data_IF_110440785763
#
_entry.id   IF_110440785763
#
_cell.length_a   1.000
_cell.length_b   1.000
_cell.length_c   1.000
_cell.angle_alpha   90.00
_cell.angle_beta   90.00
_cell.angle_gamma   90.00
#
_symmetry.space_group_name_H-M   'P 1'
#
loop_
_entity.id
_entity.type
_entity.pdbx_description
1 polymer ?
2 water ?
#
# COMPACT_ATOMS: atom_id res chain seq x y z
N UNK A 2 -10.01 -8.60 -35.00
CA UNK A 2 -9.23 -8.49 -33.78
C UNK A 2 -10.12 -8.78 -32.57
N UNK A 3 -9.64 -9.64 -31.69
CA UNK A 3 -10.37 -9.97 -30.46
C UNK A 3 -9.33 -10.08 -29.35
N UNK A 4 -9.56 -9.35 -28.26
CA UNK A 4 -8.65 -9.36 -27.13
C UNK A 4 -9.33 -9.90 -25.88
N UNK A 5 -8.60 -10.65 -25.07
CA UNK A 5 -9.15 -11.21 -23.84
C UNK A 5 -8.10 -11.22 -22.74
N UNK A 6 -8.39 -10.55 -21.62
CA UNK A 6 -7.47 -10.51 -20.50
C UNK A 6 -7.77 -11.64 -19.53
N UNK A 7 -6.79 -12.02 -18.73
CA UNK A 7 -6.96 -13.07 -17.75
C UNK A 7 -5.89 -12.95 -16.68
N UNK A 8 -6.07 -13.65 -15.57
CA UNK A 8 -5.08 -13.61 -14.51
C UNK A 8 -5.50 -12.82 -13.29
N UNK A 9 -6.60 -12.08 -13.39
CA UNK A 9 -7.07 -11.29 -12.27
C UNK A 9 -7.41 -12.14 -11.05
N UNK A 10 -7.43 -11.50 -9.89
CA UNK A 10 -7.74 -12.22 -8.66
C UNK A 10 -7.52 -11.35 -7.44
N UNK A 11 -7.64 -11.96 -6.27
CA UNK A 11 -7.44 -11.27 -5.01
C UNK A 11 -5.99 -11.49 -4.59
N UNK A 12 -5.27 -10.42 -4.33
CA UNK A 12 -3.87 -10.51 -3.94
C UNK A 12 -3.58 -9.70 -2.69
N UNK A 13 -2.60 -10.16 -1.91
CA UNK A 13 -2.19 -9.51 -0.68
C UNK A 13 -1.27 -8.33 -1.01
N UNK A 14 -1.45 -7.20 -0.34
CA UNK A 14 -0.60 -6.03 -0.57
C UNK A 14 0.85 -6.47 -0.43
N UNK A 15 1.71 -5.96 -1.31
CA UNK A 15 3.12 -6.33 -1.26
C UNK A 15 3.37 -7.53 -2.16
N UNK A 16 2.29 -8.16 -2.60
CA UNK A 16 2.42 -9.32 -3.45
C UNK A 16 2.58 -9.01 -4.93
N UNK A 17 2.66 -10.05 -5.74
CA UNK A 17 2.83 -9.92 -7.18
C UNK A 17 1.77 -10.69 -7.92
N UNK A 18 1.50 -10.27 -9.16
CA UNK A 18 0.50 -10.92 -10.01
C UNK A 18 0.83 -10.63 -11.47
N UNK A 19 0.64 -11.62 -12.34
CA UNK A 19 0.90 -11.42 -13.75
C UNK A 19 -0.39 -11.60 -14.54
N UNK A 20 -0.76 -10.57 -15.29
CA UNK A 20 -1.95 -10.61 -16.12
C UNK A 20 -1.54 -10.96 -17.54
N UNK A 21 -2.48 -11.49 -18.31
CA UNK A 21 -2.21 -11.84 -19.69
C UNK A 21 -3.27 -11.25 -20.59
N UNK A 22 -2.90 -10.96 -21.82
CA UNK A 22 -3.80 -10.40 -22.82
C UNK A 22 -3.55 -11.26 -24.06
N UNK A 23 -4.52 -12.08 -24.42
CA UNK A 23 -4.40 -12.97 -25.56
C UNK A 23 -5.06 -12.32 -26.78
N UNK A 24 -4.43 -12.42 -27.94
CA UNK A 24 -4.98 -11.86 -29.16
C UNK A 24 -5.01 -12.90 -30.27
N UNK A 25 -5.82 -12.62 -31.28
CA UNK A 25 -5.97 -13.52 -32.42
C UNK A 25 -4.88 -13.33 -33.49
N UNK A 26 -4.60 -14.41 -34.21
CA UNK A 26 -3.61 -14.39 -35.28
C UNK A 26 -2.35 -13.59 -35.03
N UNK A 27 -2.05 -12.68 -35.95
CA UNK A 27 -0.87 -11.85 -35.84
C UNK A 27 -1.18 -10.44 -35.36
N UNK A 28 -2.25 -10.31 -34.58
CA UNK A 28 -2.65 -9.01 -34.06
C UNK A 28 -1.48 -8.28 -33.41
N UNK A 29 -0.75 -8.98 -32.55
CA UNK A 29 0.39 -8.39 -31.84
C UNK A 29 1.64 -8.18 -32.69
N UNK A 30 1.59 -8.58 -33.95
CA UNK A 30 2.72 -8.38 -34.83
C UNK A 30 2.51 -7.12 -35.65
N UNK A 31 1.25 -6.68 -35.77
CA UNK A 31 0.95 -5.48 -36.53
C UNK A 31 0.43 -4.32 -35.68
N UNK A 32 -0.09 -4.64 -34.50
CA UNK A 32 -0.59 -3.59 -33.59
C UNK A 32 0.32 -3.46 -32.38
N UNK A 33 0.29 -2.27 -31.78
CA UNK A 33 1.04 -1.99 -30.56
C UNK A 33 0.04 -2.27 -29.45
N UNK A 34 0.52 -2.44 -28.23
CA UNK A 34 -0.37 -2.78 -27.12
C UNK A 34 -0.25 -1.86 -25.93
N UNK A 35 -1.39 -1.48 -25.36
CA UNK A 35 -1.38 -0.63 -24.19
C UNK A 35 -2.21 -1.25 -23.07
N UNK A 36 -1.87 -0.91 -21.84
CA UNK A 36 -2.64 -1.40 -20.70
C UNK A 36 -3.21 -0.18 -20.01
N UNK A 37 -4.47 -0.28 -19.61
CA UNK A 37 -5.19 0.78 -18.92
C UNK A 37 -5.84 0.14 -17.68
N UNK A 38 -6.30 0.96 -16.76
CA UNK A 38 -6.98 0.40 -15.58
C UNK A 38 -8.03 1.37 -15.07
N UNK A 39 -9.05 0.83 -14.43
CA UNK A 39 -10.09 1.67 -13.86
C UNK A 39 -10.32 1.27 -12.41
N UNK A 40 -9.91 2.14 -11.51
CA UNK A 40 -10.07 1.88 -10.08
C UNK A 40 -11.49 2.28 -9.70
N UNK A 41 -12.00 1.75 -8.57
CA UNK A 41 -13.36 2.07 -8.13
C UNK A 41 -13.68 3.57 -8.13
N UNK A 42 -14.72 3.92 -8.88
CA UNK A 42 -15.16 5.31 -8.95
C UNK A 42 -14.36 6.27 -9.79
N UNK A 43 -13.17 5.86 -10.25
CA UNK A 43 -12.34 6.74 -11.05
C UNK A 43 -12.41 6.49 -12.54
N UNK A 44 -11.90 7.45 -13.31
CA UNK A 44 -11.89 7.33 -14.75
C UNK A 44 -10.75 6.40 -15.18
N UNK A 45 -10.94 5.69 -16.29
CA UNK A 45 -9.91 4.78 -16.78
C UNK A 45 -8.65 5.56 -17.12
N UNK A 46 -7.50 5.00 -16.75
CA UNK A 46 -6.24 5.67 -16.97
C UNK A 46 -5.16 4.76 -17.54
N UNK A 47 -4.20 5.38 -18.22
CA UNK A 47 -3.08 4.69 -18.84
C UNK A 47 -2.16 4.06 -17.80
N UNK A 48 -1.67 2.86 -18.11
CA UNK A 48 -0.76 2.13 -17.22
C UNK A 48 0.58 1.90 -17.91
N UNK A 49 0.53 1.34 -19.12
CA UNK A 49 1.76 1.08 -19.83
C UNK A 49 1.54 0.84 -21.31
N UNK A 50 2.63 0.94 -22.08
CA UNK A 50 2.56 0.76 -23.53
C UNK A 50 3.70 -0.14 -23.98
N UNK A 51 3.40 -0.99 -24.97
CA UNK A 51 4.39 -1.90 -25.51
C UNK A 51 4.43 -1.75 -27.02
N UNK A 52 5.54 -1.22 -27.53
CA UNK A 52 5.68 -1.05 -28.97
C UNK A 52 6.14 -2.39 -29.53
N UNK A 53 5.37 -2.94 -30.46
CA UNK A 53 5.70 -4.24 -31.02
C UNK A 53 6.84 -4.21 -32.04
N UNK A 54 7.21 -3.02 -32.50
CA UNK A 54 8.29 -2.90 -33.47
C UNK A 54 9.65 -3.28 -32.87
N UNK A 55 10.04 -2.57 -31.81
CA UNK A 55 11.33 -2.85 -31.19
C UNK A 55 11.24 -3.45 -29.81
N UNK A 56 10.02 -3.54 -29.27
CA UNK A 56 9.85 -4.13 -27.95
C UNK A 56 10.08 -3.17 -26.79
N UNK A 57 10.10 -1.87 -27.08
CA UNK A 57 10.30 -0.88 -26.03
C UNK A 57 9.02 -0.69 -25.22
N UNK A 58 9.16 -0.40 -23.95
CA UNK A 58 7.99 -0.20 -23.09
C UNK A 58 8.03 1.17 -22.41
N UNK A 59 6.85 1.71 -22.11
CA UNK A 59 6.70 3.00 -21.45
C UNK A 59 5.69 2.81 -20.33
N UNK A 60 5.97 3.40 -19.16
CA UNK A 60 5.09 3.24 -18.01
C UNK A 60 4.64 4.54 -17.35
N UNK A 61 3.40 4.55 -16.85
CA UNK A 61 2.87 5.71 -16.16
C UNK A 61 3.68 5.85 -14.87
N UNK A 62 3.84 7.08 -14.39
CA UNK A 62 4.61 7.30 -13.17
C UNK A 62 4.07 6.54 -11.97
N UNK A 63 2.77 6.29 -11.97
CA UNK A 63 2.13 5.58 -10.87
C UNK A 63 2.60 4.14 -10.70
N UNK A 64 3.12 3.54 -11.78
CA UNK A 64 3.56 2.16 -11.69
C UNK A 64 4.98 1.89 -12.17
N UNK A 65 5.63 2.89 -12.75
CA UNK A 65 6.99 2.73 -13.27
C UNK A 65 7.91 2.11 -12.22
N UNK A 66 8.59 1.03 -12.62
CA UNK A 66 9.49 0.34 -11.72
C UNK A 66 8.87 -0.90 -11.11
N UNK A 67 7.56 -0.84 -10.83
CA UNK A 67 6.87 -1.97 -10.22
C UNK A 67 6.16 -2.86 -11.24
N UNK A 68 5.69 -2.25 -12.32
CA UNK A 68 4.98 -2.98 -13.37
C UNK A 68 5.82 -3.08 -14.63
N UNK A 69 5.79 -4.23 -15.29
CA UNK A 69 6.53 -4.41 -16.53
C UNK A 69 5.70 -5.20 -17.51
N UNK A 70 5.90 -4.93 -18.80
CA UNK A 70 5.16 -5.58 -19.87
C UNK A 70 6.11 -6.35 -20.78
N UNK A 71 5.64 -7.50 -21.25
CA UNK A 71 6.42 -8.36 -22.14
C UNK A 71 5.50 -9.11 -23.09
N UNK A 72 6.10 -9.87 -24.00
CA UNK A 72 5.32 -10.65 -24.95
C UNK A 72 5.94 -12.05 -25.04
N UNK A 73 5.11 -13.07 -25.22
CA UNK A 73 5.61 -14.45 -25.31
C UNK A 73 6.32 -14.73 -26.64
N UNK A 74 7.02 -15.86 -26.70
CA UNK A 74 7.76 -16.25 -27.88
C UNK A 74 6.93 -16.32 -29.15
N UNK A 75 5.72 -16.87 -29.04
CA UNK A 75 4.82 -17.00 -30.18
C UNK A 75 4.17 -15.68 -30.59
N UNK A 76 4.25 -14.69 -29.70
CA UNK A 76 3.67 -13.36 -29.94
C UNK A 76 2.15 -13.37 -30.04
N UNK A 77 1.52 -14.20 -29.23
CA UNK A 77 0.06 -14.31 -29.19
C UNK A 77 -0.45 -13.82 -27.84
N UNK A 78 0.47 -13.56 -26.93
CA UNK A 78 0.11 -13.11 -25.59
C UNK A 78 1.05 -12.04 -25.05
N UNK A 79 0.47 -10.98 -24.49
CA UNK A 79 1.25 -9.89 -23.90
C UNK A 79 0.94 -9.94 -22.40
N UNK A 80 1.98 -9.77 -21.59
CA UNK A 80 1.82 -9.84 -20.15
C UNK A 80 2.01 -8.51 -19.44
N UNK A 81 1.34 -8.37 -18.31
CA UNK A 81 1.52 -7.19 -17.46
C UNK A 81 1.90 -7.77 -16.11
N UNK A 82 3.20 -7.69 -15.78
CA UNK A 82 3.69 -8.20 -14.51
C UNK A 82 3.61 -7.10 -13.46
N UNK A 83 3.05 -7.45 -12.30
CA UNK A 83 2.93 -6.50 -11.21
C UNK A 83 3.73 -6.98 -10.00
N UNK A 84 4.60 -6.11 -9.49
CA UNK A 84 5.40 -6.41 -8.30
C UNK A 84 5.06 -5.37 -7.24
N UNK A 85 5.30 -5.70 -5.98
CA UNK A 85 5.06 -4.78 -4.87
C UNK A 85 3.72 -4.06 -4.96
N UNK A 86 2.62 -4.81 -5.06
CA UNK A 86 1.30 -4.22 -5.18
C UNK A 86 0.86 -3.35 -4.00
N UNK A 87 0.11 -2.30 -4.32
CA UNK A 87 -0.42 -1.37 -3.31
C UNK A 87 -1.94 -1.54 -3.31
N UNK A 88 -2.58 -1.02 -2.26
CA UNK A 88 -4.03 -1.12 -2.19
C UNK A 88 -4.67 -0.35 -3.35
N UNK A 89 -4.10 0.80 -3.70
CA UNK A 89 -4.67 1.59 -4.78
C UNK A 89 -4.38 1.05 -6.17
N UNK A 90 -3.79 -0.14 -6.26
CA UNK A 90 -3.55 -0.75 -7.56
C UNK A 90 -4.82 -1.55 -7.88
N UNK A 91 -5.75 -1.58 -6.92
CA UNK A 91 -7.00 -2.31 -7.11
C UNK A 91 -7.77 -1.67 -8.25
N UNK A 92 -8.18 -2.47 -9.23
CA UNK A 92 -8.92 -1.94 -10.36
C UNK A 92 -9.14 -3.01 -11.41
N UNK A 93 -9.92 -2.65 -12.42
CA UNK A 93 -10.13 -3.57 -13.53
C UNK A 93 -9.07 -3.16 -14.54
N UNK A 94 -8.27 -4.14 -14.98
CA UNK A 94 -7.21 -3.88 -15.95
C UNK A 94 -7.67 -4.28 -17.35
N UNK A 95 -7.40 -3.39 -18.31
CA UNK A 95 -7.79 -3.57 -19.70
C UNK A 95 -6.61 -3.49 -20.66
N UNK A 96 -6.54 -4.40 -21.62
CA UNK A 96 -5.49 -4.28 -22.63
C UNK A 96 -6.19 -3.77 -23.87
N UNK A 97 -5.45 -3.07 -24.71
CA UNK A 97 -6.00 -2.51 -25.93
C UNK A 97 -4.90 -2.44 -26.98
N UNK A 98 -5.31 -2.37 -28.24
CA UNK A 98 -4.33 -2.28 -29.32
C UNK A 98 -4.58 -1.08 -30.21
N UNK A 99 -3.52 -0.58 -30.81
CA UNK A 99 -3.60 0.56 -31.72
C UNK A 99 -2.57 0.37 -32.81
N UNK A 100 -2.77 1.03 -33.95
CA UNK A 100 -1.83 0.90 -35.05
C UNK A 100 -0.64 1.83 -34.83
N UNK A 101 0.55 1.41 -35.30
CA UNK A 101 1.75 2.23 -35.14
C UNK A 101 1.54 3.63 -35.72
N UNK A 102 2.22 4.61 -35.14
CA UNK A 102 2.12 6.00 -35.59
C UNK A 102 0.68 6.46 -35.79
N UNK A 103 -0.11 6.44 -34.73
CA UNK A 103 -1.52 6.87 -34.82
C UNK A 103 -1.89 7.88 -33.74
N UNK A 104 -0.88 8.48 -33.10
CA UNK A 104 -1.15 9.46 -32.06
C UNK A 104 -0.43 9.21 -30.74
N UNK A 105 -0.90 9.86 -29.69
CA UNK A 105 -0.32 9.73 -28.35
C UNK A 105 -0.69 8.38 -27.75
N UNK A 106 0.31 7.57 -27.44
CA UNK A 106 0.07 6.24 -26.88
C UNK A 106 -0.53 6.26 -25.48
N UNK A 107 -0.50 7.43 -24.84
CA UNK A 107 -1.06 7.57 -23.50
C UNK A 107 -2.56 7.85 -23.54
N UNK A 108 -3.05 8.25 -24.72
CA UNK A 108 -4.46 8.58 -24.89
C UNK A 108 -5.35 7.42 -25.28
N UNK A 109 -6.37 7.16 -24.47
CA UNK A 109 -7.29 6.06 -24.73
C UNK A 109 -8.01 6.20 -26.07
N UNK A 110 -8.19 7.44 -26.52
CA UNK A 110 -8.89 7.68 -27.77
C UNK A 110 -8.19 7.14 -29.01
N UNK A 111 -6.89 6.90 -28.93
CA UNK A 111 -6.11 6.41 -30.07
C UNK A 111 -6.14 4.90 -30.27
N UNK A 112 -6.77 4.18 -29.35
CA UNK A 112 -6.82 2.73 -29.46
C UNK A 112 -8.03 2.23 -30.26
N UNK A 113 -7.83 1.14 -30.99
CA UNK A 113 -8.86 0.58 -31.85
C UNK A 113 -9.71 -0.53 -31.27
N UNK A 114 -9.10 -1.40 -30.47
CA UNK A 114 -9.84 -2.51 -29.87
C UNK A 114 -9.50 -2.67 -28.41
N UNK A 115 -10.47 -3.16 -27.64
CA UNK A 115 -10.33 -3.34 -26.21
C UNK A 115 -10.76 -4.71 -25.70
N UNK A 116 -10.07 -5.18 -24.65
CA UNK A 116 -10.46 -6.44 -24.05
C UNK A 116 -11.59 -6.14 -23.08
N UNK A 117 -12.19 -7.17 -22.48
CA UNK A 117 -13.31 -6.94 -21.57
C UNK A 117 -12.87 -6.55 -20.16
N UNK A 118 -11.59 -6.76 -19.85
CA UNK A 118 -11.07 -6.41 -18.54
C UNK A 118 -11.01 -7.54 -17.53
N UNK A 119 -10.07 -7.43 -16.59
CA UNK A 119 -9.92 -8.44 -15.54
C UNK A 119 -9.70 -7.70 -14.22
N UNK A 120 -10.42 -8.12 -13.18
CA UNK A 120 -10.35 -7.48 -11.88
C UNK A 120 -9.16 -7.93 -11.04
N UNK A 121 -8.48 -6.95 -10.45
CA UNK A 121 -7.36 -7.21 -9.56
C UNK A 121 -7.73 -6.54 -8.24
N UNK A 122 -7.83 -7.32 -7.17
CA UNK A 122 -8.17 -6.77 -5.87
C UNK A 122 -7.01 -6.96 -4.90
N UNK A 123 -6.48 -5.85 -4.41
CA UNK A 123 -5.35 -5.88 -3.47
C UNK A 123 -5.89 -5.65 -2.06
N UNK A 124 -5.69 -6.62 -1.18
CA UNK A 124 -6.17 -6.50 0.19
C UNK A 124 -5.04 -6.28 1.19
N UNK A 125 -5.32 -5.48 2.21
CA UNK A 125 -4.33 -5.17 3.23
C UNK A 125 -4.03 -6.43 4.05
N UNK B 2 6.47 -1.61 3.14
CA UNK B 2 6.03 -1.50 4.53
C UNK B 2 4.58 -1.04 4.57
N UNK B 3 3.78 -1.71 5.40
CA UNK B 3 2.38 -1.32 5.57
C UNK B 3 2.05 -1.51 7.04
N UNK B 4 1.51 -0.46 7.66
CA UNK B 4 1.16 -0.51 9.08
C UNK B 4 -0.35 -0.34 9.27
N UNK B 5 -0.90 -1.05 10.25
CA UNK B 5 -2.32 -0.93 10.52
C UNK B 5 -2.61 -1.06 12.01
N UNK B 6 -3.19 -0.01 12.60
CA UNK B 6 -3.51 -0.04 14.02
C UNK B 6 -4.92 -0.58 14.23
N UNK B 7 -5.17 -1.10 15.43
CA UNK B 7 -6.47 -1.64 15.77
C UNK B 7 -6.62 -1.63 17.29
N UNK B 8 -7.83 -1.88 17.76
CA UNK B 8 -8.06 -1.92 19.19
C UNK B 8 -8.80 -0.72 19.75
N UNK B 9 -8.88 0.35 18.97
CA UNK B 9 -9.55 1.55 19.44
C UNK B 9 -10.99 1.32 19.86
N UNK B 10 -11.53 2.24 20.65
CA UNK B 10 -12.89 2.10 21.11
C UNK B 10 -13.22 3.11 22.19
N UNK B 11 -14.40 2.96 22.78
CA UNK B 11 -14.85 3.84 23.85
C UNK B 11 -14.57 3.15 25.17
N UNK B 12 -13.92 3.87 26.08
CA UNK B 12 -13.57 3.32 27.39
C UNK B 12 -13.86 4.35 28.48
N UNK B 13 -14.14 3.89 29.69
CA UNK B 13 -14.42 4.81 30.79
C UNK B 13 -13.13 5.23 31.46
N UNK B 14 -13.11 6.45 31.98
CA UNK B 14 -11.94 6.97 32.68
C UNK B 14 -11.55 5.96 33.75
N UNK B 15 -10.26 5.78 33.97
CA UNK B 15 -9.80 4.84 34.96
C UNK B 15 -9.65 3.45 34.37
N UNK B 16 -10.18 3.24 33.17
CA UNK B 16 -10.09 1.94 32.53
C UNK B 16 -8.78 1.70 31.80
N UNK B 17 -8.68 0.53 31.17
CA UNK B 17 -7.50 0.14 30.42
C UNK B 17 -7.90 -0.30 29.02
N UNK B 18 -6.93 -0.26 28.10
CA UNK B 18 -7.17 -0.65 26.72
C UNK B 18 -5.82 -0.96 26.06
N UNK B 19 -5.79 -1.98 25.20
CA UNK B 19 -4.55 -2.29 24.52
C UNK B 19 -4.72 -2.16 23.02
N UNK B 20 -3.87 -1.34 22.41
CA UNK B 20 -3.93 -1.11 20.97
C UNK B 20 -2.89 -2.01 20.30
N UNK B 21 -3.10 -2.30 19.02
CA UNK B 21 -2.16 -3.13 18.28
C UNK B 21 -1.74 -2.45 16.99
N UNK B 22 -0.51 -2.72 16.57
CA UNK B 22 0.03 -2.18 15.32
C UNK B 22 0.62 -3.40 14.60
N UNK B 23 -0.02 -3.78 13.50
CA UNK B 23 0.44 -4.93 12.72
C UNK B 23 1.29 -4.45 11.55
N UNK B 24 2.39 -5.15 11.28
CA UNK B 24 3.26 -4.77 10.17
C UNK B 24 3.53 -5.95 9.27
N UNK B 25 3.99 -5.66 8.06
CA UNK B 25 4.28 -6.68 7.07
C UNK B 25 5.67 -7.31 7.22
N UNK B 26 5.80 -8.55 6.80
CA UNK B 26 7.06 -9.27 6.85
C UNK B 26 7.91 -9.08 8.09
N UNK B 27 9.18 -8.71 7.87
CA UNK B 27 10.11 -8.49 8.98
C UNK B 27 10.27 -7.02 9.31
N UNK B 28 9.24 -6.22 8.99
CA UNK B 28 9.28 -4.78 9.25
C UNK B 28 9.78 -4.46 10.67
N UNK B 29 9.20 -5.10 11.67
CA UNK B 29 9.58 -4.84 13.05
C UNK B 29 10.93 -5.44 13.46
N UNK B 30 11.58 -6.15 12.55
CA UNK B 30 12.88 -6.72 12.85
C UNK B 30 13.97 -5.77 12.35
N UNK B 31 13.61 -4.90 11.41
CA UNK B 31 14.58 -3.96 10.87
C UNK B 31 14.27 -2.50 11.18
N UNK B 32 13.03 -2.20 11.55
CA UNK B 32 12.64 -0.83 11.89
C UNK B 32 12.31 -0.73 13.38
N UNK B 33 12.47 0.47 13.93
CA UNK B 33 12.11 0.73 15.33
C UNK B 33 10.68 1.27 15.24
N UNK B 34 9.95 1.26 16.34
CA UNK B 34 8.56 1.69 16.32
C UNK B 34 8.21 2.81 17.28
N UNK B 35 7.40 3.75 16.82
CA UNK B 35 7.00 4.84 17.69
C UNK B 35 5.49 4.98 17.69
N UNK B 36 4.94 5.47 18.79
CA UNK B 36 3.51 5.71 18.88
C UNK B 36 3.34 7.21 19.07
N UNK B 37 2.35 7.76 18.38
CA UNK B 37 2.02 9.17 18.43
C UNK B 37 0.51 9.28 18.62
N UNK B 38 0.03 10.45 19.00
CA UNK B 38 -1.41 10.62 19.17
C UNK B 38 -1.80 12.04 18.83
N UNK B 39 -3.05 12.20 18.40
CA UNK B 39 -3.57 13.52 18.08
C UNK B 39 -4.89 13.71 18.79
N UNK B 40 -4.89 14.58 19.79
CA UNK B 40 -6.10 14.88 20.55
C UNK B 40 -6.92 15.88 19.74
N UNK B 41 -8.23 15.96 19.99
CA UNK B 41 -9.09 16.89 19.26
C UNK B 41 -8.55 18.33 19.25
N UNK B 42 -8.34 18.87 18.06
CA UNK B 42 -7.85 20.23 17.92
C UNK B 42 -6.37 20.46 18.13
N UNK B 43 -5.68 19.47 18.70
CA UNK B 43 -4.25 19.59 18.96
C UNK B 43 -3.37 18.98 17.88
N UNK B 44 -2.10 19.35 17.91
CA UNK B 44 -1.12 18.81 16.96
C UNK B 44 -0.73 17.43 17.41
N UNK B 45 -0.31 16.59 16.47
CA UNK B 45 0.10 15.22 16.80
C UNK B 45 1.36 15.28 17.65
N UNK B 46 1.38 14.46 18.70
CA UNK B 46 2.50 14.42 19.63
C UNK B 46 3.01 13.01 19.92
N UNK B 47 4.28 12.94 20.29
CA UNK B 47 4.96 11.69 20.62
C UNK B 47 4.39 11.06 21.89
N UNK B 48 4.25 9.74 21.87
CA UNK B 48 3.72 9.01 23.02
C UNK B 48 4.76 8.02 23.57
N UNK B 49 5.33 7.20 22.69
CA UNK B 49 6.31 6.23 23.13
C UNK B 49 7.15 5.70 21.99
N UNK B 50 8.29 5.11 22.34
CA UNK B 50 9.20 4.55 21.35
C UNK B 50 9.64 3.17 21.78
N UNK B 51 9.81 2.28 20.80
CA UNK B 51 10.24 0.93 21.07
C UNK B 51 11.40 0.58 20.16
N UNK B 52 12.59 0.42 20.75
CA UNK B 52 13.77 0.07 19.98
C UNK B 52 13.77 -1.43 19.76
N UNK B 53 13.69 -1.86 18.51
CA UNK B 53 13.66 -3.28 18.21
C UNK B 53 14.98 -3.99 18.44
N UNK B 54 16.06 -3.24 18.72
CA UNK B 54 17.33 -3.91 18.92
C UNK B 54 17.40 -4.68 20.23
N UNK B 55 17.23 -4.00 21.34
CA UNK B 55 17.31 -4.63 22.65
C UNK B 55 16.00 -4.59 23.38
N UNK B 56 14.97 -4.07 22.72
CA UNK B 56 13.66 -4.01 23.34
C UNK B 56 13.42 -2.91 24.36
N UNK B 57 14.28 -1.89 24.37
CA UNK B 57 14.14 -0.79 25.32
C UNK B 57 13.00 0.13 24.88
N UNK B 58 12.27 0.67 25.84
CA UNK B 58 11.16 1.56 25.55
C UNK B 58 11.33 2.91 26.23
N UNK B 59 10.79 3.97 25.60
CA UNK B 59 10.87 5.32 26.15
C UNK B 59 9.49 5.94 26.04
N UNK B 60 9.09 6.66 27.08
CA UNK B 60 7.76 7.27 27.12
C UNK B 60 7.72 8.75 27.41
N UNK B 61 6.77 9.44 26.80
CA UNK B 61 6.58 10.87 27.01
C UNK B 61 6.11 11.04 28.46
N UNK B 62 6.46 12.16 29.09
CA UNK B 62 6.06 12.39 30.48
C UNK B 62 4.55 12.31 30.72
N UNK B 63 3.79 12.67 29.70
CA UNK B 63 2.34 12.65 29.79
C UNK B 63 1.76 11.26 30.06
N UNK B 64 2.49 10.21 29.66
CA UNK B 64 1.98 8.86 29.84
C UNK B 64 2.91 7.88 30.57
N UNK B 65 4.14 8.30 30.84
CA UNK B 65 5.10 7.42 31.52
C UNK B 65 4.51 6.81 32.80
N UNK B 66 4.63 5.49 32.91
CA UNK B 66 4.11 4.79 34.07
C UNK B 66 2.74 4.18 33.79
N UNK B 67 1.92 4.87 33.00
CA UNK B 67 0.59 4.38 32.67
C UNK B 67 0.51 3.59 31.37
N UNK B 68 1.35 3.97 30.41
CA UNK B 68 1.37 3.32 29.10
C UNK B 68 2.65 2.52 28.90
N UNK B 69 2.53 1.36 28.28
CA UNK B 69 3.70 0.53 28.02
C UNK B 69 3.59 -0.08 26.63
N UNK B 70 4.75 -0.29 26.01
CA UNK B 70 4.82 -0.84 24.66
C UNK B 70 5.55 -2.18 24.68
N UNK B 71 5.10 -3.11 23.84
CA UNK B 71 5.70 -4.43 23.75
C UNK B 71 5.55 -5.00 22.33
N UNK B 72 6.15 -6.16 22.11
CA UNK B 72 6.08 -6.84 20.81
C UNK B 72 5.72 -8.31 21.02
N UNK B 73 4.96 -8.89 20.10
CA UNK B 73 4.56 -10.29 20.22
C UNK B 73 5.73 -11.22 19.88
N UNK B 74 5.60 -12.49 20.27
CA UNK B 74 6.64 -13.49 20.02
C UNK B 74 7.08 -13.57 18.57
N UNK B 75 6.11 -13.50 17.66
CA UNK B 75 6.40 -13.59 16.23
C UNK B 75 6.98 -12.32 15.62
N UNK B 76 6.95 -11.22 16.38
CA UNK B 76 7.49 -9.94 15.91
C UNK B 76 6.75 -9.31 14.74
N UNK B 77 5.44 -9.51 14.68
CA UNK B 77 4.62 -8.95 13.61
C UNK B 77 3.59 -7.96 14.15
N UNK B 78 3.55 -7.83 15.48
CA UNK B 78 2.60 -6.93 16.10
C UNK B 78 3.20 -6.24 17.31
N UNK B 79 3.08 -4.91 17.36
CA UNK B 79 3.56 -4.12 18.49
C UNK B 79 2.32 -3.63 19.23
N UNK B 80 2.38 -3.64 20.56
CA UNK B 80 1.23 -3.22 21.37
C UNK B 80 1.48 -1.97 22.17
N UNK B 81 0.41 -1.20 22.39
CA UNK B 81 0.47 -0.02 23.24
C UNK B 81 -0.57 -0.29 24.32
N UNK B 82 -0.11 -0.67 25.50
CA UNK B 82 -1.02 -0.94 26.62
C UNK B 82 -1.27 0.34 27.37
N UNK B 83 -2.54 0.63 27.65
CA UNK B 83 -2.89 1.84 28.39
C UNK B 83 -3.58 1.45 29.70
N UNK B 84 -3.09 1.99 30.81
CA UNK B 84 -3.70 1.74 32.12
C UNK B 84 -4.13 3.09 32.70
N UNK B 85 -5.08 3.06 33.61
CA UNK B 85 -5.56 4.27 34.29
C UNK B 85 -5.81 5.42 33.33
N UNK B 86 -6.67 5.20 32.34
CA UNK B 86 -6.98 6.21 31.35
C UNK B 86 -7.65 7.47 31.89
N UNK B 87 -7.32 8.60 31.28
CA UNK B 87 -7.88 9.90 31.66
C UNK B 87 -8.59 10.47 30.46
N UNK B 88 -9.45 11.47 30.68
CA UNK B 88 -10.18 12.08 29.58
C UNK B 88 -9.16 12.67 28.60
N UNK B 89 -8.06 13.17 29.14
CA UNK B 89 -6.99 13.77 28.36
C UNK B 89 -6.36 12.81 27.37
N UNK B 90 -6.58 11.51 27.56
CA UNK B 90 -5.98 10.53 26.66
C UNK B 90 -6.82 10.30 25.41
N UNK B 91 -7.98 10.94 25.33
CA UNK B 91 -8.83 10.80 24.14
C UNK B 91 -8.07 11.34 22.94
N UNK B 92 -7.95 10.54 21.90
CA UNK B 92 -7.22 10.96 20.70
C UNK B 92 -7.13 9.84 19.69
N UNK B 93 -6.63 10.15 18.51
CA UNK B 93 -6.42 9.12 17.51
C UNK B 93 -4.96 8.72 17.72
N UNK B 94 -4.73 7.42 17.87
CA UNK B 94 -3.37 6.92 18.08
C UNK B 94 -2.80 6.35 16.78
N UNK B 95 -1.54 6.71 16.51
CA UNK B 95 -0.84 6.28 15.30
C UNK B 95 0.47 5.59 15.60
N UNK B 96 0.75 4.49 14.91
CA UNK B 96 2.03 3.85 15.08
C UNK B 96 2.82 4.22 13.83
N UNK B 97 4.14 4.27 13.96
CA UNK B 97 5.01 4.64 12.87
C UNK B 97 6.34 3.91 13.02
N UNK B 98 7.08 3.78 11.93
CA UNK B 98 8.38 3.11 12.00
C UNK B 98 9.48 4.01 11.44
N UNK B 99 10.68 3.84 11.98
CA UNK B 99 11.85 4.59 11.55
C UNK B 99 13.04 3.65 11.55
N UNK B 100 14.05 3.98 10.75
CA UNK B 100 15.24 3.15 10.69
C UNK B 100 16.16 3.50 11.85
N UNK B 101 16.87 2.50 12.41
CA UNK B 101 17.77 2.78 13.52
C UNK B 101 18.79 3.84 13.14
N UNK B 102 19.15 4.68 14.11
CA UNK B 102 20.11 5.77 13.90
C UNK B 102 19.68 6.74 12.81
N UNK B 103 18.44 7.21 12.89
CA UNK B 103 17.92 8.15 11.90
C UNK B 103 17.54 9.52 12.48
N UNK B 104 17.93 9.76 13.73
CA UNK B 104 17.62 11.04 14.35
C UNK B 104 16.95 10.96 15.71
N UNK B 105 16.22 12.01 16.07
CA UNK B 105 15.52 12.07 17.35
C UNK B 105 14.26 11.21 17.28
N UNK B 106 14.17 10.20 18.15
CA UNK B 106 13.03 9.30 18.16
C UNK B 106 11.73 9.95 18.63
N UNK B 107 11.84 11.17 19.17
CA UNK B 107 10.65 11.88 19.63
C UNK B 107 10.08 12.77 18.53
N UNK B 108 10.86 12.95 17.46
CA UNK B 108 10.43 13.80 16.35
C UNK B 108 9.70 13.05 15.23
N UNK B 109 8.47 13.48 14.96
CA UNK B 109 7.66 12.85 13.92
C UNK B 109 8.34 12.90 12.56
N UNK B 110 9.17 13.91 12.34
CA UNK B 110 9.84 14.05 11.05
C UNK B 110 10.83 12.95 10.70
N UNK B 111 11.27 12.20 11.70
CA UNK B 111 12.25 11.14 11.47
C UNK B 111 11.63 9.80 11.06
N UNK B 112 10.32 9.70 11.11
CA UNK B 112 9.66 8.45 10.76
C UNK B 112 9.39 8.31 9.26
N UNK B 113 9.43 7.06 8.79
CA UNK B 113 9.27 6.74 7.37
C UNK B 113 7.89 6.31 6.92
N UNK B 114 7.19 5.56 7.77
CA UNK B 114 5.87 5.06 7.42
C UNK B 114 4.92 5.22 8.59
N UNK B 115 3.65 5.44 8.27
CA UNK B 115 2.62 5.65 9.27
C UNK B 115 1.38 4.81 9.06
N UNK B 116 0.76 4.41 10.17
CA UNK B 116 -0.48 3.65 10.08
C UNK B 116 -1.60 4.67 9.91
N UNK B 117 -2.82 4.22 9.68
CA UNK B 117 -3.93 5.16 9.47
C UNK B 117 -4.56 5.70 10.76
N UNK B 118 -4.21 5.11 11.89
CA UNK B 118 -4.72 5.56 13.17
C UNK B 118 -5.96 4.85 13.69
N UNK B 119 -6.11 4.83 15.01
CA UNK B 119 -7.28 4.22 15.64
C UNK B 119 -7.75 5.15 16.75
N UNK B 120 -9.05 5.39 16.80
CA UNK B 120 -9.64 6.29 17.77
C UNK B 120 -9.87 5.67 19.14
N UNK B 121 -9.46 6.41 20.17
CA UNK B 121 -9.65 6.00 21.55
C UNK B 121 -10.41 7.15 22.22
N UNK B 122 -11.59 6.86 22.75
CA UNK B 122 -12.40 7.87 23.40
C UNK B 122 -12.60 7.50 24.87
N UNK B 123 -12.14 8.37 25.77
CA UNK B 123 -12.29 8.12 27.21
C UNK B 123 -13.44 8.98 27.72
N UNK B 124 -14.49 8.33 28.23
CA UNK B 124 -15.64 9.07 28.73
C UNK B 124 -15.70 9.11 30.25
N UNK B 125 -16.15 10.24 30.78
CA UNK B 125 -16.28 10.43 32.21
C UNK B 125 -17.20 9.35 32.77
#
# INVERSE_FOLDING_TARGET
XVQLQESGGGLVQAGGSLRLSCAASGRTFSTYAVGWFRQAPGKEREFVGYFGTRGGRTYYADSVKGRFTIAIDNAKNTVYLQMNSLKLDDTAVYYCAVRMPYSGDYRSSGTYDYWGQGTQVTVSS
XVQLQESGGGLVQAGGSLRLSCAASGRTFSTYAVGWFRQAPGKEREFVGYFGTRGGRTYYADSVKGRFTIAIDNAKNTVYLQMNSLKLDDTAVYYCAVRMPYSGDYRSSGTYDYWGQGTQVTVSS
#
